data_IF_907518514833
#
_entry.id   IF_907518514833
#
_cell.length_a   1.000
_cell.length_b   1.000
_cell.length_c   1.000
_cell.angle_alpha   90.00
_cell.angle_beta   90.00
_cell.angle_gamma   90.00
#
_symmetry.space_group_name_H-M   'P 1'
#
loop_
_entity.id
_entity.type
_entity.pdbx_description
1 polymer ?
#
# COMPACT_ATOMS: atom_id res chain seq x y z
N UNK A 1 -18.39 17.95 25.10
CA UNK A 1 -18.36 18.62 26.40
C UNK A 1 -19.41 19.16 27.27
N UNK A 2 -19.77 20.15 26.00
CA UNK A 2 -21.21 20.62 26.86
C UNK A 2 -22.26 19.95 26.36
N UNK A 3 -22.22 19.17 25.71
CA UNK A 3 -23.61 17.97 25.43
C UNK A 3 -23.68 17.36 26.65
N UNK A 4 -22.44 16.74 27.20
CA UNK A 4 -22.70 15.98 28.52
C UNK A 4 -22.61 16.57 29.32
N UNK A 5 -22.24 17.61 29.99
CA UNK A 5 -22.71 18.46 30.58
C UNK A 5 -23.74 18.94 31.38
N UNK A 6 -24.90 19.13 29.27
CA UNK A 6 -26.14 19.46 29.37
C UNK A 6 -27.15 17.96 29.96
N UNK A 7 -26.56 16.85 29.30
CA UNK A 7 -27.29 15.51 29.61
C UNK A 7 -26.63 15.35 31.32
N UNK A 8 -26.27 15.91 32.06
CA UNK A 8 -25.85 15.64 33.32
C UNK A 8 -24.85 15.11 33.72
N UNK A 9 -23.88 14.01 32.58
CA UNK A 9 -23.13 12.82 32.41
C UNK A 9 -21.79 13.57 33.39
N UNK A 10 -21.39 14.98 33.46
CA UNK A 10 -20.49 15.44 34.07
C UNK A 10 -20.57 16.90 34.88
N UNK A 11 -20.22 16.63 36.30
CA UNK A 11 -20.50 18.04 36.69
C UNK A 11 -19.36 19.23 35.90
N UNK A 12 -19.94 20.39 36.35
CA UNK A 12 -19.72 21.79 36.00
C UNK A 12 -18.40 21.88 36.50
N UNK A 13 -17.56 21.21 38.30
CA UNK A 13 -16.75 21.20 38.40
C UNK A 13 -15.38 20.28 37.53
N UNK A 14 -15.64 19.20 37.08
CA UNK A 14 -15.05 18.33 36.40
C UNK A 14 -15.07 18.39 35.08
N UNK A 15 -15.97 19.18 34.35
CA UNK A 15 -15.70 19.64 33.40
C UNK A 15 -14.60 20.50 33.45
N UNK A 16 -14.39 21.21 34.21
CA UNK A 16 -13.35 22.52 33.75
C UNK A 16 -12.44 22.11 34.46
N UNK A 17 -12.07 20.70 35.35
CA UNK A 17 -10.61 19.83 36.21
C UNK A 17 -10.33 19.40 34.68
N UNK A 18 -11.21 18.56 33.56
CA UNK A 18 -10.86 18.13 32.45
C UNK A 18 -10.49 18.84 31.11
N UNK A 19 -11.30 20.14 31.22
CA UNK A 19 -11.07 21.53 30.11
C UNK A 19 -9.30 21.71 30.71
N UNK A 20 -8.93 22.48 32.01
CA UNK A 20 -7.55 22.06 32.25
C UNK A 20 -6.87 21.53 32.20
N UNK A 21 -6.81 20.34 32.13
CA UNK A 21 -6.24 19.31 31.88
C UNK A 21 -5.25 19.00 30.80
N UNK A 22 -6.58 18.94 30.22
CA UNK A 22 -6.66 18.64 28.03
C UNK A 22 -6.02 20.19 27.38
N UNK A 23 -6.62 21.14 28.17
CA UNK A 23 -6.44 22.57 27.71
C UNK A 23 -4.38 22.66 27.73
N UNK A 24 -3.74 22.11 28.72
CA UNK A 24 -2.71 22.55 28.90
C UNK A 24 -1.34 21.54 28.01
N UNK A 25 -2.18 20.21 27.46
CA UNK A 25 -1.48 19.64 26.40
C UNK A 25 -2.29 20.00 25.21
N UNK A 26 -3.15 20.90 25.01
CA UNK A 26 -3.57 21.62 23.50
C UNK A 26 -3.32 22.94 22.95
N UNK A 27 -2.13 23.02 23.07
CA UNK A 27 -1.31 23.64 21.79
C UNK A 27 -1.52 23.10 20.59
N UNK A 28 -2.92 22.85 20.17
CA UNK A 28 -2.83 22.31 18.97
C UNK A 28 -2.42 23.12 18.23
N UNK A 29 -1.04 23.01 17.50
CA UNK A 29 -0.79 23.60 16.41
C UNK A 29 -1.39 23.37 15.26
N UNK A 30 -2.47 24.43 14.83
CA UNK A 30 -3.10 24.44 13.56
C UNK A 30 -2.58 23.57 12.49
N UNK A 31 -3.21 22.73 11.57
CA UNK A 31 -2.61 21.90 10.60
C UNK A 31 -2.47 23.44 9.45
N UNK A 32 -2.92 24.56 9.95
CA UNK A 32 -2.87 25.74 8.90
C UNK A 32 -1.54 26.13 8.94
N UNK A 33 -1.13 26.61 10.44
CA UNK A 33 0.42 26.78 10.66
C UNK A 33 1.38 25.96 10.07
N UNK A 34 0.74 24.59 10.69
CA UNK A 34 2.33 22.97 9.70
C UNK A 34 1.97 23.60 8.35
N UNK A 35 1.21 23.67 7.56
CA UNK A 35 1.11 23.80 6.04
C UNK A 35 2.00 25.56 6.18
N UNK A 36 1.69 26.51 6.00
CA UNK A 36 1.93 27.88 6.21
C UNK A 36 3.83 28.04 6.79
N UNK A 37 3.89 27.16 7.99
CA UNK A 37 5.80 26.65 8.09
C UNK A 37 6.33 26.08 6.87
N UNK A 38 5.48 25.20 6.67
CA UNK A 38 5.86 24.19 5.25
C UNK A 38 6.42 24.53 4.36
N UNK A 39 5.35 25.14 3.95
CA UNK A 39 5.75 26.38 2.76
C UNK A 39 6.47 27.07 2.63
N UNK A 40 6.19 28.21 3.75
CA UNK A 40 8.03 28.99 4.22
C UNK A 40 9.03 28.30 4.15
N UNK A 41 9.46 27.41 4.96
CA UNK A 41 10.65 26.54 4.56
C UNK A 41 11.07 26.17 3.45
N UNK A 42 10.19 25.81 2.79
CA UNK A 42 10.21 25.33 1.32
C UNK A 42 10.66 26.51 0.48
N UNK A 43 10.06 27.78 0.09
CA UNK A 43 10.11 28.52 -0.49
C UNK A 43 11.64 29.24 -0.12
N UNK A 44 11.98 28.99 1.07
CA UNK A 44 13.33 29.53 1.75
C UNK A 44 14.15 28.51 1.23
N UNK A 45 14.19 27.83 1.72
CA UNK A 45 14.95 26.26 0.76
C UNK A 45 15.27 26.63 -0.98
N UNK A 46 14.12 26.65 -1.60
CA UNK A 46 14.39 27.11 -2.81
C UNK A 46 15.24 28.30 -3.15
N UNK A 47 14.73 28.90 -2.76
CA UNK A 47 15.62 30.72 -2.53
C UNK A 47 17.34 30.68 -2.20
N UNK A 48 17.50 30.06 -1.41
CA UNK A 48 18.96 29.50 -1.12
C UNK A 48 19.26 28.73 -2.64
N UNK A 49 19.02 27.89 -2.77
CA UNK A 49 19.70 27.26 -4.22
C UNK A 49 19.60 27.94 -4.85
N UNK A 50 18.82 28.95 -5.36
CA UNK A 50 18.18 29.66 -6.46
C UNK A 50 19.69 30.35 -6.66
N UNK A 51 19.93 31.43 -5.03
CA UNK A 51 21.03 32.17 -4.88
C UNK A 51 22.11 31.53 -5.29
N UNK A 52 22.60 30.91 -4.62
CA UNK A 52 24.11 29.53 -4.75
C UNK A 52 24.30 29.70 -6.32
N UNK A 53 23.05 29.18 -6.85
CA UNK A 53 23.33 28.55 -7.94
C UNK A 53 23.33 30.22 -9.15
N UNK A 54 23.29 31.06 -9.03
CA UNK A 54 23.19 32.27 -9.66
C UNK A 54 25.00 32.71 -9.35
N UNK A 55 25.07 32.43 -8.40
CA UNK A 55 26.90 32.91 -7.94
C UNK A 55 27.31 31.83 -8.20
N UNK A 56 27.30 30.32 -8.67
CA UNK A 56 27.91 29.26 -8.30
C UNK A 56 29.51 29.45 -9.22
N UNK A 57 29.73 29.92 -9.89
CA UNK A 57 31.14 29.96 -10.87
C UNK A 57 31.65 31.21 -9.94
N UNK A 58 31.37 31.76 -9.47
CA UNK A 58 32.18 32.85 -8.32
C UNK A 58 33.09 32.15 -7.61
N UNK A 59 32.49 31.28 -7.03
CA UNK A 59 33.25 30.72 -5.93
C UNK A 59 34.53 29.74 -5.68
N UNK A 60 35.51 29.78 -5.11
CA UNK A 60 36.38 28.67 -4.75
C UNK A 60 35.85 27.32 -4.48
N UNK A 61 36.46 26.11 -5.32
CA UNK A 61 35.90 24.70 -4.95
C UNK A 61 35.73 24.08 -3.41
N UNK A 62 36.22 24.93 -2.49
CA UNK A 62 36.60 24.88 -1.43
C UNK A 62 35.11 25.45 -0.09
N UNK A 63 34.91 26.87 -0.79
CA UNK A 63 33.78 27.61 -0.59
C UNK A 63 32.46 26.71 -1.12
N UNK A 64 32.57 26.24 -2.49
CA UNK A 64 31.40 25.64 -2.61
C UNK A 64 31.07 24.45 -2.07
N UNK A 65 32.09 23.78 -1.43
CA UNK A 65 31.70 22.39 -0.60
C UNK A 65 31.03 22.61 0.98
N UNK A 66 31.65 24.27 1.46
CA UNK A 66 31.25 24.81 2.60
C UNK A 66 29.92 25.24 2.63
N UNK A 67 29.65 25.54 1.45
CA UNK A 67 28.39 26.33 1.31
C UNK A 67 27.01 24.99 0.90
N UNK A 68 27.67 23.97 0.13
CA UNK A 68 26.75 22.84 -0.18
C UNK A 68 26.12 22.62 1.24
N UNK A 69 27.43 22.07 2.41
CA UNK A 69 26.93 21.59 3.72
C UNK A 69 26.14 22.20 4.87
N UNK A 70 26.42 23.64 4.01
CA UNK A 70 25.97 24.55 5.10
C UNK A 70 24.63 24.67 5.86
N UNK A 71 23.80 24.49 4.95
CA UNK A 71 22.30 24.19 5.09
C UNK A 71 21.84 22.82 5.79
N UNK A 72 22.24 21.77 5.89
CA UNK A 72 22.67 20.19 6.58
C UNK A 72 23.34 20.60 7.62
N UNK A 73 24.25 21.53 7.81
CA UNK A 73 24.88 21.94 9.05
C UNK A 73 23.88 22.58 9.95
N UNK A 74 23.48 23.94 9.58
CA UNK A 74 22.65 24.64 10.31
C UNK A 74 21.02 23.48 10.47
N UNK A 75 20.66 22.50 9.85
CA UNK A 75 19.18 21.62 10.26
C UNK A 75 19.60 21.24 11.24
N UNK A 76 20.74 20.53 11.52
CA UNK A 76 21.29 19.67 12.62
C UNK A 76 21.18 20.42 13.84
N UNK A 77 22.39 21.30 13.57
CA UNK A 77 22.56 22.63 15.02
C UNK A 77 21.27 23.11 14.90
N UNK A 78 20.18 23.15 14.69
CA UNK A 78 18.71 23.72 14.84
C UNK A 78 18.01 22.95 15.29
N UNK A 79 18.24 21.78 15.07
CA UNK A 79 17.77 20.70 16.04
C UNK A 79 17.98 20.44 17.09
N UNK A 80 19.54 20.12 17.13
CA UNK A 80 19.91 19.74 18.30
C UNK A 80 19.74 21.10 19.53
N UNK A 81 19.75 22.40 19.23
CA UNK A 81 19.37 23.46 20.11
C UNK A 81 17.73 23.16 20.39
N UNK A 82 17.26 22.80 19.72
CA UNK A 82 15.52 22.27 19.77
C UNK A 82 15.76 21.35 20.95
N UNK A 83 16.47 20.22 20.94
CA UNK A 83 16.60 19.16 21.85
C UNK A 83 16.89 19.69 23.11
N UNK A 84 17.65 20.37 22.81
CA UNK A 84 18.45 21.35 24.32
C UNK A 84 17.48 22.34 24.74
N UNK A 85 16.48 23.17 24.34
CA UNK A 85 15.41 23.93 24.60
C UNK A 85 14.21 23.14 24.42
N UNK A 86 13.80 22.01 24.60
CA UNK A 86 12.64 21.13 24.85
C UNK A 86 11.60 21.35 23.99
N UNK A 87 12.36 21.79 22.48
CA UNK A 87 11.59 21.87 21.26
C UNK A 87 10.69 20.95 20.71
N UNK A 88 9.98 20.14 21.00
CA UNK A 88 9.24 18.81 20.81
C UNK A 88 7.80 19.16 19.83
N UNK A 89 7.58 19.92 19.87
CA UNK A 89 6.10 20.43 19.35
C UNK A 89 6.34 19.96 17.35
N UNK A 90 5.22 19.47 16.75
CA UNK A 90 5.58 19.08 15.49
C UNK A 90 5.13 20.22 14.49
N UNK A 91 4.49 21.34 14.88
CA UNK A 91 4.74 22.65 14.33
C UNK A 91 6.44 23.13 14.17
N UNK A 92 7.33 22.75 14.83
CA UNK A 92 8.44 22.54 14.73
C UNK A 92 9.38 22.10 14.18
N UNK A 93 9.15 20.86 14.04
CA UNK A 93 9.91 19.67 13.92
C UNK A 93 9.52 19.15 12.13
N UNK A 94 8.08 19.65 11.89
CA UNK A 94 7.47 19.69 10.17
C UNK A 94 8.58 20.32 9.29
N UNK A 95 8.30 21.56 9.89
CA UNK A 95 8.98 22.22 8.47
C UNK A 95 10.83 21.88 8.78
N UNK A 96 10.89 21.90 9.79
CA UNK A 96 12.86 21.61 9.84
C UNK A 96 13.25 20.42 9.04
N UNK A 97 12.36 18.92 9.60
CA UNK A 97 12.37 18.04 8.40
C UNK A 97 12.03 18.32 6.87
N UNK A 98 11.31 19.28 6.47
CA UNK A 98 11.64 19.43 4.96
C UNK A 98 12.36 20.12 4.56
N UNK A 99 12.97 21.20 5.73
CA UNK A 99 13.81 22.02 5.06
C UNK A 99 15.26 21.18 4.90
N UNK A 100 15.45 20.13 6.08
CA UNK A 100 16.42 19.16 6.24
C UNK A 100 16.48 18.33 5.20
N UNK A 101 15.88 17.44 4.60
CA UNK A 101 15.48 16.59 3.42
C UNK A 101 15.79 17.35 2.14
N UNK A 102 15.46 18.36 1.56
CA UNK A 102 15.92 19.58 0.62
C UNK A 102 17.38 20.15 0.91
N UNK A 103 17.48 20.44 2.42
CA UNK A 103 19.53 20.13 1.99
C UNK A 103 20.07 18.98 1.77
N UNK A 104 19.66 17.97 2.09
CA UNK A 104 20.35 16.62 1.68
C UNK A 104 20.56 16.84 0.18
N UNK A 105 19.51 16.99 -0.83
CA UNK A 105 19.55 16.72 -2.16
C UNK A 105 20.45 18.19 -2.53
N UNK A 106 20.21 18.91 -2.18
CA UNK A 106 20.83 19.86 -2.48
C UNK A 106 22.06 19.92 -2.13
N UNK A 107 22.90 19.69 -0.98
CA UNK A 107 24.04 19.08 -0.47
C UNK A 107 24.67 17.83 -1.53
N UNK A 108 23.72 17.11 -1.66
CA UNK A 108 24.62 15.99 -2.73
C UNK A 108 24.83 16.38 -4.47
N UNK A 109 23.65 17.48 -5.06
CA UNK A 109 23.53 17.87 -5.99
C UNK A 109 25.09 18.88 -6.62
N UNK A 110 25.05 19.59 -5.48
CA UNK A 110 26.12 20.61 -5.28
C UNK A 110 27.32 19.97 -5.15
N UNK A 111 27.56 19.36 -4.41
CA UNK A 111 28.95 18.29 -4.09
C UNK A 111 29.54 17.88 -5.67
N UNK A 112 28.13 16.95 -6.25
CA UNK A 112 28.69 16.33 -6.96
C UNK A 112 29.00 17.06 -8.14
N UNK A 113 28.47 18.18 -8.79
CA UNK A 113 29.17 19.49 -9.27
C UNK A 113 30.51 20.00 -9.14
N UNK A 114 30.38 20.37 -7.35
CA UNK A 114 31.77 20.95 -7.76
C UNK A 114 32.77 19.70 -7.78
N UNK A 115 32.88 18.40 -7.58
CA UNK A 115 33.54 17.50 -7.78
C UNK A 115 33.60 16.78 -9.22
N UNK A 116 33.01 17.52 -10.15
CA UNK A 116 32.61 16.95 -11.30
C UNK A 116 32.51 15.25 -11.38
N UNK A 117 31.92 14.72 -10.67
CA UNK A 117 31.12 13.32 -9.88
C UNK A 117 29.65 13.41 -11.20
N UNK A 118 30.17 12.73 -11.78
CA UNK A 118 28.77 11.77 -12.53
C UNK A 118 28.02 11.09 -12.28
N UNK A 119 27.00 11.59 -11.38
CA UNK A 119 26.35 10.49 -10.83
C UNK A 119 24.89 10.77 -11.95
N UNK A 120 24.61 8.82 -12.08
CA UNK A 120 23.33 8.77 -12.57
C UNK A 120 22.09 9.13 -11.82
N UNK A 121 20.69 9.60 -12.25
CA UNK A 121 19.74 10.06 -11.57
C UNK A 121 18.82 8.74 -10.94
N UNK A 122 19.59 7.64 -10.85
CA UNK A 122 18.95 6.30 -9.85
C UNK A 122 20.24 6.31 -8.70
N UNK A 123 20.88 6.56 -9.14
CA UNK A 123 22.39 6.53 -7.50
C UNK A 123 21.71 8.19 -7.25
N UNK A 124 21.49 9.36 -7.65
CA UNK A 124 21.38 10.09 -6.64
C UNK A 124 20.03 10.12 -5.98
N UNK A 125 18.79 9.44 -6.54
CA UNK A 125 17.62 9.55 -6.02
C UNK A 125 18.02 8.28 -4.91
N UNK A 126 18.39 7.37 -5.05
CA UNK A 126 18.42 6.61 -4.24
C UNK A 126 19.44 6.97 -2.37
N UNK A 127 20.16 7.03 -2.94
CA UNK A 127 21.57 8.28 -1.87
C UNK A 127 20.58 9.39 -1.07
N UNK A 128 19.77 10.26 -1.65
CA UNK A 128 18.72 11.16 -1.43
C UNK A 128 17.74 10.26 -0.61
N UNK A 129 17.28 9.60 -0.73
CA UNK A 129 16.19 8.55 0.07
C UNK A 129 16.58 8.19 1.39
N UNK A 130 18.19 7.39 1.16
CA UNK A 130 18.19 6.75 2.07
C UNK A 130 19.16 7.28 3.04
N UNK A 131 19.15 9.11 3.02
CA UNK A 131 19.41 10.23 3.67
C UNK A 131 18.91 10.35 4.52
N UNK A 132 17.29 10.51 4.02
CA UNK A 132 15.91 11.12 4.83
C UNK A 132 15.61 9.89 5.67
N UNK A 133 16.47 8.41 6.30
CA UNK A 133 16.21 7.93 6.63
C UNK A 133 16.04 8.35 8.25
N UNK A 134 17.74 8.66 8.63
CA UNK A 134 17.90 9.20 9.41
C UNK A 134 17.21 10.39 10.09
N UNK A 135 16.71 11.21 9.27
CA UNK A 135 16.26 12.38 9.32
C UNK A 135 14.81 12.41 10.25
N UNK A 136 14.15 11.04 9.56
CA UNK A 136 12.97 10.68 9.72
C UNK A 136 12.93 10.30 11.46
N UNK A 137 13.86 9.60 11.41
CA UNK A 137 13.83 8.83 13.06
C UNK A 137 14.36 9.74 14.00
N UNK A 138 14.91 10.91 13.19
CA UNK A 138 15.59 12.42 14.43
C UNK A 138 14.21 12.76 14.34
N UNK A 139 13.43 13.42 13.65
CA UNK A 139 12.64 14.37 13.84
C UNK A 139 10.68 14.07 13.77
N UNK A 140 10.73 12.84 13.86
CA UNK A 140 9.59 12.03 13.75
C UNK A 140 8.81 12.57 12.87
N UNK A 141 8.95 13.47 11.36
CA UNK A 141 8.27 14.27 10.75
C UNK A 141 7.12 13.51 9.78
N UNK A 142 6.33 13.67 9.34
CA UNK A 142 5.57 12.80 8.84
C UNK A 142 5.74 13.08 7.14
N UNK A 143 6.42 14.86 6.86
CA UNK A 143 6.32 15.28 5.58
C UNK A 143 7.69 14.52 4.99
N UNK A 144 9.09 13.79 5.68
CA UNK A 144 9.75 13.29 5.84
C UNK A 144 9.54 12.20 5.74
N UNK A 145 8.52 11.49 6.26
CA UNK A 145 8.56 9.97 5.92
C UNK A 145 7.81 9.56 4.16
N UNK A 146 6.51 10.36 3.69
CA UNK A 146 6.24 10.65 2.67
C UNK A 146 7.07 10.82 1.52
N UNK A 147 8.13 12.03 2.01
CA UNK A 147 9.23 12.15 1.13
C UNK A 147 9.63 10.76 0.74
N UNK A 148 10.54 10.01 1.71
CA UNK A 148 11.11 8.95 1.95
C UNK A 148 10.27 7.87 0.82
N UNK A 149 8.82 7.67 0.81
CA UNK A 149 8.48 6.83 0.33
C UNK A 149 7.99 7.16 -1.46
N UNK A 150 7.76 8.82 -1.30
CA UNK A 150 7.64 9.21 -2.68
C UNK A 150 9.09 8.91 -3.32
N UNK A 151 10.59 9.11 -2.27
CA UNK A 151 12.14 8.93 -3.52
C UNK A 151 12.11 7.51 -3.68
N UNK A 152 11.74 6.49 -2.68
CA UNK A 152 11.42 5.05 -3.38
C UNK A 152 10.83 4.72 -4.51
N UNK A 153 9.73 5.28 -4.59
CA UNK A 153 8.82 5.20 -5.56
C UNK A 153 9.44 5.76 -6.93
N UNK A 154 9.58 7.16 -6.95
CA UNK A 154 10.96 7.64 -7.95
C UNK A 154 11.74 6.34 -8.32
N UNK A 155 12.63 5.99 -7.20
CA UNK A 155 13.87 5.21 -7.51
C UNK A 155 13.31 3.93 -8.51
N UNK A 156 12.45 3.10 -7.52
CA UNK A 156 11.96 2.13 -8.01
C UNK A 156 11.09 2.41 -9.63
N UNK A 157 11.09 3.36 -9.87
CA UNK A 157 10.66 3.51 -11.46
C UNK A 157 11.96 4.02 -12.25
N UNK A 158 12.60 4.47 -11.62
CA UNK A 158 13.94 4.48 -12.66
C UNK A 158 14.67 3.35 -12.93
N UNK A 159 14.94 2.28 -11.95
CA UNK A 159 15.40 1.58 -11.60
C UNK A 159 14.73 0.35 -12.47
N UNK A 160 13.54 0.72 -12.72
CA UNK A 160 12.42 -0.52 -13.70
C UNK A 160 13.36 -1.04 -15.20
N UNK A 161 14.29 0.32 -15.67
CA UNK A 161 14.86 -0.30 -16.55
C UNK A 161 16.40 -0.70 -15.90
N UNK A 162 16.69 -1.58 -14.97
CA UNK A 162 18.06 -2.36 -14.92
C UNK A 162 17.45 -3.05 -13.68
N UNK A 163 17.24 -4.41 -13.95
CA UNK A 163 16.61 -5.09 -13.57
C UNK A 163 17.36 -5.89 -12.24
N UNK A 164 18.88 -5.71 -12.07
CA UNK A 164 19.73 -6.31 -11.20
C UNK A 164 19.24 -5.73 -9.80
N UNK A 165 19.20 -4.70 -9.48
CA UNK A 165 18.72 -4.00 -8.16
C UNK A 165 17.94 -4.05 -7.57
N UNK A 166 17.41 -5.24 -6.52
CA UNK A 166 17.02 -5.21 -5.45
C UNK A 166 15.94 -4.34 -4.52
N UNK A 167 15.21 -3.58 -4.54
CA UNK A 167 14.61 -2.55 -3.92
C UNK A 167 13.80 -2.54 -2.52
N UNK A 168 13.50 -3.51 -2.70
CA UNK A 168 11.94 -3.98 -1.22
C UNK A 168 12.60 -3.78 -0.09
N UNK A 169 14.17 -4.26 0.09
CA UNK A 169 14.92 -4.13 1.49
C UNK A 169 14.46 -2.62 2.10
N UNK A 170 14.68 -1.75 1.24
CA UNK A 170 14.88 -0.38 1.58
C UNK A 170 13.56 0.28 2.38
N UNK A 171 12.58 -0.05 2.00
CA UNK A 171 10.91 -0.21 2.18
C UNK A 171 10.91 -0.73 3.71
N UNK A 172 11.58 -1.98 3.67
CA UNK A 172 11.66 -2.47 5.00
C UNK A 172 12.06 -1.76 6.65
N UNK A 173 13.27 -0.63 5.70
CA UNK A 173 14.00 0.13 6.75
C UNK A 173 12.96 1.30 7.75
N UNK A 174 11.62 1.67 6.93
CA UNK A 174 10.61 2.49 7.56
C UNK A 174 9.87 1.48 9.19
N UNK A 175 9.79 0.52 8.58
CA UNK A 175 9.12 -0.90 9.35
C UNK A 175 8.88 0.04 10.92
N UNK A 176 10.06 -0.35 11.90
CA UNK A 176 10.64 0.08 13.01
C UNK A 176 10.14 1.15 13.41
N UNK A 177 10.11 2.31 12.55
CA UNK A 177 9.34 3.71 13.21
C UNK A 177 7.92 3.73 12.68
N UNK A 178 7.21 3.16 11.66
CA UNK A 178 6.21 2.55 11.33
C UNK A 178 5.40 1.86 12.96
N UNK A 179 6.16 1.08 13.18
CA UNK A 179 5.55 0.43 14.33
C UNK A 179 5.66 1.04 15.79
N UNK A 180 6.86 1.88 15.77
CA UNK A 180 6.60 2.55 17.47
C UNK A 180 5.70 4.09 17.25
N UNK A 181 5.53 4.43 15.70
CA UNK A 181 4.29 5.20 15.93
C UNK A 181 3.35 5.28 16.16
N UNK A 182 2.74 3.60 15.53
CA UNK A 182 1.61 2.57 16.01
C UNK A 182 1.35 2.70 17.19
N UNK A 183 2.34 2.30 17.70
CA UNK A 183 2.50 2.04 19.47
C UNK A 183 2.15 3.36 20.17
N UNK A 184 2.84 4.55 19.78
CA UNK A 184 2.43 5.56 20.33
C UNK A 184 1.03 6.05 20.27
N UNK A 185 0.60 5.76 19.10
CA UNK A 185 -0.89 6.51 18.89
C UNK A 185 -1.97 5.30 18.10
N UNK A 186 -2.33 4.29 18.75
CA UNK A 186 -3.10 3.46 18.02
C UNK A 186 -4.22 3.80 17.31
N UNK A 187 -4.18 4.10 16.07
CA UNK A 187 -5.30 4.79 15.57
C UNK A 187 -5.10 6.40 14.77
N UNK A 188 -4.20 6.61 15.33
CA UNK A 188 -3.59 7.88 14.85
C UNK A 188 -3.78 8.48 13.22
N UNK A 189 -3.91 9.48 12.84
CA UNK A 189 -4.06 10.21 11.40
C UNK A 189 -2.97 9.87 11.11
N UNK A 190 -1.69 10.34 11.75
CA UNK A 190 -0.46 10.09 11.13
C UNK A 190 0.22 9.02 11.22
N UNK A 191 -0.31 7.96 12.11
CA UNK A 191 -0.05 6.57 11.59
C UNK A 191 -0.66 5.87 10.61
N UNK A 192 -1.99 6.41 10.61
CA UNK A 192 -2.42 5.72 9.43
C UNK A 192 -1.96 6.30 7.97
N UNK A 193 -1.47 7.57 7.44
CA UNK A 193 -0.79 7.87 6.72
C UNK A 193 0.37 7.13 5.91
N UNK A 194 0.94 6.91 7.47
CA UNK A 194 2.45 6.14 7.12
C UNK A 194 2.58 5.12 6.70
N UNK A 195 1.29 4.03 7.35
CA UNK A 195 1.00 2.84 6.84
C UNK A 195 0.99 2.38 5.36
N UNK A 196 -0.47 3.57 4.89
CA UNK A 196 -0.83 4.05 3.72
C UNK A 196 0.63 4.15 2.49
N UNK A 197 1.23 4.82 2.89
CA UNK A 197 2.79 5.08 2.47
C UNK A 197 3.68 3.94 2.02
N UNK A 198 3.84 3.40 3.50
CA UNK A 198 4.48 2.07 3.62
C UNK A 198 3.60 1.23 2.23
N UNK A 199 2.62 0.78 2.70
CA UNK A 199 1.67 0.12 1.99
C UNK A 199 1.69 -0.22 -0.01
N UNK A 200 1.61 1.54 -0.17
CA UNK A 200 1.41 1.48 -1.87
C UNK A 200 2.89 1.90 -2.49
N UNK A 201 3.69 2.30 -1.43
CA UNK A 201 5.49 1.95 -1.79
C UNK A 201 6.05 0.47 -2.00
N UNK A 202 5.26 -0.61 -0.82
CA UNK A 202 5.26 -1.73 -1.16
C UNK A 202 4.95 -2.74 -2.21
N UNK A 203 3.74 -1.96 -2.63
CA UNK A 203 3.11 -2.65 -3.86
C UNK A 203 3.50 -2.23 -5.04
N UNK A 204 3.73 -1.02 -4.86
CA UNK A 204 4.36 -0.78 -6.24
C UNK A 204 5.89 -1.13 -6.64
N UNK A 205 6.83 -1.00 -5.37
CA UNK A 205 8.30 -1.25 -5.52
C UNK A 205 8.18 -2.87 -5.68
N UNK A 206 6.67 -3.87 -5.06
CA UNK A 206 6.67 -5.26 -5.39
C UNK A 206 6.53 -5.58 -7.42
N UNK A 207 6.24 -4.60 -7.81
CA UNK A 207 5.54 -4.66 -9.52
C UNK A 207 7.20 -4.57 -10.41
N UNK A 208 8.33 -4.17 -9.58
CA UNK A 208 9.36 -3.81 -10.47
C UNK A 208 10.39 -5.49 -10.12
N UNK A 209 10.54 -5.81 -9.68
CA UNK A 209 11.44 -7.52 -10.34
C UNK A 209 10.55 -8.24 -11.58
N UNK A 210 11.24 -7.65 -12.74
CA UNK A 210 10.83 -8.28 -13.66
C UNK A 210 11.63 -9.30 -13.34
N UNK A 211 10.63 -10.61 -12.77
CA UNK A 211 11.00 -11.82 -13.05
C UNK A 211 11.47 -12.31 -14.65
N UNK A 212 12.36 -12.35 -14.99
CA UNK A 212 12.60 -12.49 -16.45
C UNK A 212 12.06 -14.18 -16.94
N UNK A 213 10.86 -15.09 -15.30
CA UNK A 213 10.16 -15.53 -15.78
C UNK A 213 8.84 -15.51 -16.11
N UNK A 214 8.54 -16.29 -17.25
CA UNK A 214 7.11 -15.34 -17.79
C UNK A 214 5.80 -15.96 -16.62
N UNK A 215 5.06 -15.21 -16.16
CA UNK A 215 4.14 -15.62 -15.89
C UNK A 215 4.28 -15.68 -14.10
N UNK A 216 5.15 -15.66 -13.60
CA UNK A 216 5.75 -16.03 -12.32
C UNK A 216 5.14 -14.49 -11.40
N UNK A 217 4.82 -13.60 -11.89
CA UNK A 217 4.40 -12.04 -11.17
C UNK A 217 3.25 -12.69 -10.52
N UNK A 218 2.38 -13.59 -11.79
CA UNK A 218 0.81 -13.86 -11.08
C UNK A 218 0.85 -14.67 -8.99
N UNK A 219 1.79 -14.95 -8.70
CA UNK A 219 1.91 -16.10 -7.62
C UNK A 219 2.41 -15.15 -6.56
N UNK A 220 3.88 -14.44 -7.11
CA UNK A 220 4.22 -13.14 -5.92
C UNK A 220 3.22 -12.27 -5.96
N UNK A 221 2.51 -11.66 -6.97
CA UNK A 221 1.40 -11.01 -6.55
C UNK A 221 0.52 -11.14 -5.40
N UNK A 222 -0.12 -11.99 -6.17
CA UNK A 222 -1.35 -13.37 -5.34
C UNK A 222 -1.19 -13.28 -3.54
N UNK A 223 0.39 -13.95 -3.58
CA UNK A 223 1.14 -14.04 -2.11
C UNK A 223 0.98 -12.75 -1.54
N UNK A 224 1.33 -11.69 -1.73
CA UNK A 224 1.68 -10.49 -1.62
C UNK A 224 0.46 -10.07 -1.02
N UNK A 225 -0.49 -9.79 -2.06
CA UNK A 225 -1.97 -9.70 -1.48
C UNK A 225 -2.47 -9.51 -0.41
N UNK A 226 -2.42 -11.37 -0.69
CA UNK A 226 -3.51 -11.79 0.31
C UNK A 226 -2.25 -12.06 2.00
N UNK A 227 -0.94 -12.11 1.89
CA UNK A 227 -0.72 -11.85 3.25
C UNK A 227 -0.49 -10.02 3.70
N UNK A 228 -1.11 -9.16 2.52
CA UNK A 228 -1.07 -7.90 3.08
C UNK A 228 -2.28 -7.90 3.81
N UNK A 229 -3.90 -8.44 3.38
CA UNK A 229 -4.98 -8.17 3.71
C UNK A 229 -4.44 -8.77 4.68
N UNK A 230 -4.37 -10.45 5.64
CA UNK A 230 -3.92 -11.23 6.30
C UNK A 230 -3.22 -10.43 7.63
N UNK A 231 -2.58 -9.67 7.24
CA UNK A 231 -1.48 -9.10 8.30
C UNK A 231 -2.93 -7.60 8.49
N UNK A 232 -3.12 -6.71 8.09
CA UNK A 232 -4.40 -5.95 8.10
C UNK A 232 -5.75 -6.86 8.82
N UNK A 233 -6.17 -7.79 8.72
CA UNK A 233 -7.12 -8.73 9.76
C UNK A 233 -6.05 -9.17 11.10
N UNK A 234 -5.05 -9.20 11.34
CA UNK A 234 -4.40 -9.79 11.99
C UNK A 234 -3.65 -8.64 13.33
N UNK A 235 -3.61 -7.04 12.26
CA UNK A 235 -3.26 -6.38 12.94
C UNK A 235 -3.79 -4.93 13.17
N UNK A 236 -4.63 -4.58 12.35
CA UNK A 236 -5.70 -3.87 12.11
C UNK A 236 -6.56 -3.73 13.15
N UNK A 237 -7.55 -2.32 13.82
CA UNK A 237 -8.53 -2.27 14.39
C UNK A 237 -9.57 -2.81 13.99
N UNK A 238 -10.62 -3.25 14.31
CA UNK A 238 -11.99 -4.14 14.07
C UNK A 238 -12.76 -2.91 14.23
N UNK A 239 -13.59 -2.43 13.03
CA UNK A 239 -14.70 -1.37 13.27
C UNK A 239 -14.46 -0.34 13.02
N UNK A 240 -13.48 -0.06 12.29
CA UNK A 240 -12.91 1.06 12.27
C UNK A 240 -13.03 1.78 10.52
N UNK A 241 -12.80 3.09 10.51
CA UNK A 241 -12.63 3.49 8.84
C UNK A 241 -11.84 3.16 8.03
N UNK A 242 -12.02 3.11 6.68
CA UNK A 242 -11.04 2.75 5.99
C UNK A 242 -9.54 3.42 6.01
N UNK A 243 -9.50 4.86 6.33
CA UNK A 243 -7.99 4.89 6.61
C UNK A 243 -7.62 4.66 7.32
N UNK A 244 -8.33 3.80 8.36
CA UNK A 244 -7.28 3.37 9.52
C UNK A 244 -6.96 1.94 9.27
N UNK A 245 -7.27 1.45 8.25
CA UNK A 245 -7.13 -0.24 8.05
C UNK A 245 -6.54 -0.08 6.46
N UNK A 246 -5.01 0.30 6.10
CA UNK A 246 -4.69 0.35 4.66
C UNK A 246 -4.24 -1.34 4.39
N UNK A 247 -3.80 -1.44 5.21
CA UNK A 247 -3.06 -3.07 4.40
C UNK A 247 -4.53 -3.88 4.32
N UNK A 248 -5.70 -4.13 5.07
CA UNK A 248 -6.91 -4.86 4.45
C UNK A 248 -7.22 -4.59 3.43
N UNK A 249 -7.95 -3.20 2.67
CA UNK A 249 -8.49 -2.01 2.21
C UNK A 249 -7.46 -2.46 0.89
N UNK A 250 -6.04 -2.17 0.73
CA UNK A 250 -4.63 -2.24 0.02
C UNK A 250 -4.61 -3.89 -0.81
N UNK A 251 -4.40 -5.11 0.41
CA UNK A 251 -4.83 -6.19 0.15
C UNK A 251 -5.61 -7.05 -0.41
N UNK A 252 -7.06 -6.45 0.20
CA UNK A 252 -8.11 -7.00 -0.34
C UNK A 252 -8.54 -6.27 -2.17
N UNK A 253 -8.51 -5.09 -2.03
CA UNK A 253 -8.80 -4.57 -3.25
C UNK A 253 -7.35 -5.13 -4.68
N UNK A 254 -6.14 -5.44 -3.93
CA UNK A 254 -5.41 -5.58 -4.75
C UNK A 254 -5.44 -6.85 -5.54
N UNK A 255 -5.56 -7.63 -4.08
CA UNK A 255 -6.40 -9.04 -4.88
C UNK A 255 -7.01 -9.75 -5.57
N UNK A 256 -8.18 -8.49 -5.39
CA UNK A 256 -9.37 -8.74 -6.17
C UNK A 256 -9.46 -8.42 -7.62
N UNK A 257 -8.34 -7.72 -7.61
CA UNK A 257 -8.07 -6.73 -8.72
C UNK A 257 -7.89 -7.69 -9.63
N UNK A 258 -6.59 -8.44 -8.94
CA UNK A 258 -5.60 -9.36 -9.83
C UNK A 258 -6.25 -10.43 -10.67
N UNK A 259 -7.23 -11.27 -9.37
CA UNK A 259 -7.84 -12.12 -9.45
C UNK A 259 -8.94 -11.98 -10.91
N UNK A 260 -9.60 -11.12 -10.91
CA UNK A 260 -10.65 -10.58 -12.06
C UNK A 260 -9.60 -10.24 -13.20
N UNK A 261 -8.00 -9.75 -13.26
CA UNK A 261 -7.59 -9.67 -14.05
C UNK A 261 -7.35 -11.13 -15.10
N UNK A 262 -7.31 -12.15 -14.12
CA UNK A 262 -6.76 -13.80 -14.42
C UNK A 262 -7.97 -14.22 -14.71
N UNK A 263 -9.26 -13.84 -14.51
CA UNK A 263 -10.12 -14.50 -15.51
C UNK A 263 -10.64 -14.13 -17.07
N UNK A 264 -9.58 -13.04 -17.39
CA UNK A 264 -9.37 -12.93 -18.64
C UNK A 264 -8.40 -13.74 -19.79
N UNK A 265 -8.70 -13.79 -21.12
CA UNK A 265 -7.09 -14.36 -21.63
C UNK A 265 -6.28 -13.99 -21.96
N UNK A 266 -5.77 -12.58 -22.24
CA UNK A 266 -5.28 -11.68 -22.53
C UNK A 266 -4.12 -11.63 -21.38
N UNK A 267 -3.94 -12.19 -19.90
CA UNK A 267 -2.99 -12.52 -19.23
C UNK A 267 -2.18 -13.71 -19.60
N UNK A 268 -2.76 -14.96 -19.65
CA UNK A 268 -2.71 -16.48 -20.21
C UNK A 268 -1.89 -15.85 -21.28
N UNK A 269 -2.64 -16.01 -22.43
CA UNK A 269 -2.44 -15.81 -23.79
C UNK A 269 -0.61 -14.79 -24.10
N UNK A 270 -0.39 -14.08 -23.02
CA UNK A 270 0.87 -13.40 -22.68
C UNK A 270 1.75 -14.13 -22.20
N UNK A 271 0.74 -14.83 -21.07
CA UNK A 271 2.01 -16.01 -20.34
C UNK A 271 2.69 -16.85 -21.71
N UNK A 272 1.68 -18.03 -22.44
CA UNK A 272 2.33 -18.60 -23.09
C UNK A 272 2.82 -18.68 -24.15
N UNK A 273 2.93 -17.17 -24.78
CA UNK A 273 3.55 -16.50 -25.70
C UNK A 273 4.94 -16.13 -24.95
N UNK A 274 4.93 -15.57 -24.15
CA UNK A 274 6.49 -15.46 -23.34
C UNK A 274 7.09 -16.54 -23.11
N UNK A 275 6.47 -17.56 -22.60
CA UNK A 275 6.93 -18.92 -21.78
C UNK A 275 7.59 -19.55 -22.97
N UNK A 276 7.05 -19.71 -24.35
CA UNK A 276 7.53 -19.98 -25.76
C UNK A 276 9.24 -19.64 -26.27
N UNK A 277 8.86 -17.97 -26.01
CA UNK A 277 10.22 -17.37 -26.88
C UNK A 277 11.09 -17.42 -25.47
N UNK A 278 10.42 -17.46 -24.02
CA UNK A 278 11.70 -17.25 -22.98
C UNK A 278 12.95 -18.37 -23.46
N UNK A 279 14.48 -17.45 -23.17
CA UNK A 279 15.38 -17.62 -23.39
C UNK A 279 15.85 -17.56 -21.68
N UNK A 280 16.34 -19.09 -21.19
CA UNK A 280 16.98 -18.19 -19.89
C UNK A 280 18.48 -17.76 -20.09
N UNK A 281 18.07 -16.81 -19.30
CA UNK A 281 19.46 -15.54 -19.27
C UNK A 281 20.11 -15.86 -18.22
N UNK A 282 21.65 -16.06 -18.65
CA UNK A 282 22.54 -16.77 -18.00
C UNK A 282 22.92 -16.07 -16.64
N UNK A 283 22.42 -14.75 -16.07
CA UNK A 283 22.38 -14.72 -14.40
C UNK A 283 21.84 -15.82 -13.85
N UNK A 284 22.39 -16.29 -12.77
CA UNK A 284 22.03 -16.69 -11.78
C UNK A 284 20.59 -16.45 -10.90
N UNK A 285 21.14 -15.23 -10.77
CA UNK A 285 20.26 -14.52 -9.36
C UNK A 285 19.13 -14.06 -9.40
N UNK A 286 19.02 -13.52 -11.14
CA UNK A 286 17.43 -13.08 -11.18
C UNK A 286 16.24 -14.20 -11.16
N UNK A 287 16.52 -15.39 -12.12
CA UNK A 287 15.81 -16.35 -11.40
C UNK A 287 15.59 -16.97 -10.13
N UNK A 288 16.92 -17.08 -10.14
CA UNK A 288 16.83 -17.56 -8.29
C UNK A 288 15.79 -16.77 -6.93
N UNK A 289 15.73 -15.37 -7.49
CA UNK A 289 14.95 -14.45 -6.89
C UNK A 289 13.86 -15.11 -7.10
N UNK A 290 13.25 -14.70 -7.99
CA UNK A 290 11.80 -14.91 -8.75
C UNK A 290 10.85 -16.23 -8.08
N UNK A 291 12.11 -17.29 -8.49
CA UNK A 291 11.74 -18.43 -7.46
C UNK A 291 11.27 -18.70 -5.83
N UNK A 292 12.96 -18.16 -5.37
CA UNK A 292 12.38 -17.66 -3.73
C UNK A 292 11.38 -16.71 -3.16
N UNK A 293 10.21 -15.57 -4.36
CA UNK A 293 9.55 -14.46 -4.32
C UNK A 293 8.56 -15.38 -4.13
N UNK A 294 8.43 -16.45 -5.39
CA UNK A 294 7.39 -17.35 -5.66
C UNK A 294 6.91 -18.45 -4.27
N UNK A 295 7.73 -18.87 -4.01
CA UNK A 295 7.49 -19.51 -2.59
C UNK A 295 7.53 -19.10 -1.23
N UNK A 296 8.21 -18.01 -1.09
CA UNK A 296 8.45 -17.37 -0.10
C UNK A 296 6.59 -16.67 0.29
N UNK A 297 6.18 -15.85 -1.05
CA UNK A 297 5.37 -14.77 -0.73
C UNK A 297 4.01 -16.18 -0.05
N UNK A 298 3.25 -17.16 -1.05
CA UNK A 298 2.11 -18.31 -0.63
C UNK A 298 2.38 -18.78 1.01
N UNK A 299 3.65 -19.33 1.11
CA UNK A 299 4.10 -19.83 2.38
C UNK A 299 3.63 -18.69 3.26
N UNK A 300 4.35 -17.41 3.35
CA UNK A 300 3.96 -16.52 4.17
C UNK A 300 2.57 -16.01 4.41
N UNK A 301 1.76 -16.00 3.38
CA UNK A 301 0.29 -16.01 3.40
C UNK A 301 -0.48 -17.08 3.51
N UNK A 302 0.27 -18.30 3.81
CA UNK A 302 -0.46 -19.45 4.58
C UNK A 302 0.10 -19.56 5.83
N UNK A 303 1.21 -19.28 6.34
CA UNK A 303 1.79 -18.65 7.71
C UNK A 303 0.81 -17.92 8.70
N UNK A 304 0.36 -16.90 7.85
CA UNK A 304 -0.32 -15.50 8.42
C UNK A 304 -1.98 -16.22 8.37
N UNK A 305 -2.72 -16.67 7.96
CA UNK A 305 -3.27 -17.48 7.72
C UNK A 305 -3.97 -18.72 8.80
N UNK A 306 -2.92 -19.59 9.01
CA UNK A 306 -2.96 -20.18 10.31
C UNK A 306 -3.06 -19.48 11.38
N UNK A 307 -2.01 -18.14 11.11
CA UNK A 307 -2.17 -16.75 12.77
C UNK A 307 -3.49 -16.59 12.87
N UNK A 308 -4.03 -16.01 11.95
CA UNK A 308 -5.37 -15.51 11.87
C UNK A 308 -6.97 -16.44 12.23
N UNK A 309 -6.51 -17.50 12.19
CA UNK A 309 -7.63 -18.75 12.23
C UNK A 309 -7.10 -18.99 13.54
N UNK A 310 -5.90 -18.92 14.40
CA UNK A 310 -5.70 -19.25 15.90
C UNK A 310 -6.21 -17.68 17.03
N UNK A 311 -6.57 -16.85 15.89
CA UNK A 311 -6.51 -15.64 17.04
C UNK A 311 -8.13 -15.60 17.03
N UNK A 312 -9.32 -16.08 15.80
CA UNK A 312 -10.75 -15.92 15.83
C UNK A 312 -11.26 -17.58 16.28
N UNK A 313 -11.16 -18.28 17.52
CA UNK A 313 -12.02 -19.36 18.28
C UNK A 313 -13.59 -19.52 17.93
N UNK A 314 -13.78 -17.89 17.93
CA UNK A 314 -15.26 -17.92 17.86
C UNK A 314 -16.60 -17.99 17.07
N UNK A 315 -15.44 -18.68 15.83
CA UNK A 315 -16.18 -19.37 14.40
C UNK A 315 -16.50 -20.97 14.96
N UNK A 316 -16.59 -20.80 15.84
CA UNK A 316 -16.68 -22.51 16.21
C UNK A 316 -17.80 -23.06 17.04
N UNK A 317 -18.34 -21.78 17.24
CA UNK A 317 -19.56 -22.24 18.12
C UNK A 317 -21.35 -22.09 17.52
N UNK A 318 -21.20 -21.64 16.56
CA UNK A 318 -22.91 -21.83 15.62
C UNK A 318 -22.85 -22.19 14.79
N UNK A 319 -23.89 -23.22 15.19
CA UNK A 319 -24.04 -24.74 14.26
C UNK A 319 -23.50 -25.19 12.78
N UNK A 320 -23.42 -24.15 12.00
CA UNK A 320 -22.91 -24.28 10.66
C UNK A 320 -22.00 -24.12 10.40
N UNK A 321 -20.98 -24.99 10.21
CA UNK A 321 -19.29 -24.56 9.76
C UNK A 321 -19.21 -23.65 9.14
N UNK A 322 -19.22 -22.47 9.00
CA UNK A 322 -19.15 -21.32 7.41
C UNK A 322 -17.95 -21.38 7.50
N UNK A 323 -17.27 -21.67 6.33
CA UNK A 323 -15.79 -21.27 6.35
C UNK A 323 -15.61 -19.92 6.32
N UNK A 324 -14.47 -19.60 7.57
CA UNK A 324 -14.05 -18.15 7.77
C UNK A 324 -13.91 -17.74 6.33
N UNK A 325 -14.63 -16.44 6.35
CA UNK A 325 -14.32 -15.65 4.53
C UNK A 325 -12.57 -15.34 4.51
N UNK A 326 -11.85 -15.53 5.37
CA UNK A 326 -10.50 -14.69 5.21
C UNK A 326 -9.79 -16.18 5.07
N UNK A 327 -10.41 -17.43 4.79
CA UNK A 327 -9.56 -18.87 4.24
C UNK A 327 -9.70 -18.72 2.67
N UNK A 328 -10.61 -18.19 2.12
CA UNK A 328 -10.62 -18.19 0.79
C UNK A 328 -9.83 -17.20 0.35
N UNK A 329 -9.91 -15.52 0.93
CA UNK A 329 -8.57 -14.84 0.81
C UNK A 329 -7.38 -15.45 0.93
N UNK A 330 -7.00 -16.42 1.62
CA UNK A 330 -5.66 -17.11 2.10
C UNK A 330 -5.15 -18.23 1.37
N UNK A 331 -6.18 -18.70 0.83
CA UNK A 331 -6.29 -19.80 0.19
C UNK A 331 -5.46 -19.45 -2.02
N UNK A 332 -6.03 -18.05 -2.08
CA UNK A 332 -5.97 -17.18 -3.62
C UNK A 332 -4.52 -17.85 -4.00
N UNK A 333 -3.37 -17.46 -3.00
CA UNK A 333 -2.06 -18.13 -3.95
C UNK A 333 -1.68 -19.16 -4.49
N UNK A 334 -2.79 -20.18 -3.80
CA UNK A 334 -2.62 -21.50 -3.78
C UNK A 334 -3.13 -22.00 -5.40
N UNK A 335 -4.21 -21.39 -5.46
CA UNK A 335 -4.88 -21.74 -6.67
C UNK A 335 -4.54 -21.35 -7.86
N UNK A 336 -3.74 -19.91 -7.82
CA UNK A 336 -2.82 -18.77 -8.92
C UNK A 336 -1.95 -19.88 -9.03
N UNK A 337 -1.00 -20.28 -7.93
CA UNK A 337 -0.06 -21.41 -8.30
C UNK A 337 -0.43 -22.67 -9.09
N UNK A 338 -1.34 -23.52 -8.32
CA UNK A 338 -2.01 -24.64 -9.29
C UNK A 338 -2.34 -24.36 -10.79
N UNK A 339 -2.99 -23.35 -11.02
CA UNK A 339 -3.29 -22.98 -12.27
C UNK A 339 -2.05 -22.17 -13.09
N UNK A 340 -0.96 -22.04 -12.43
CA UNK A 340 0.19 -21.81 -13.21
C UNK A 340 0.65 -23.33 -13.38
N UNK A 341 0.84 -23.96 -12.70
CA UNK A 341 1.48 -25.16 -13.28
C UNK A 341 0.88 -26.09 -13.63
N UNK A 342 -0.39 -26.31 -13.81
CA UNK A 342 -1.43 -26.51 -14.93
C UNK A 342 -0.96 -25.94 -16.37
N UNK A 343 -1.29 -24.82 -16.25
CA UNK A 343 -0.73 -23.86 -17.64
C UNK A 343 0.57 -24.12 -18.24
N UNK A 344 1.57 -24.45 -17.48
CA UNK A 344 3.39 -24.65 -17.75
C UNK A 344 2.81 -26.00 -18.60
N UNK A 345 2.08 -26.73 -17.94
CA UNK A 345 1.83 -28.37 -18.22
C UNK A 345 1.43 -28.27 -19.30
N UNK A 346 0.25 -28.12 -19.76
CA UNK A 346 -0.29 -27.66 -21.18
C UNK A 346 0.49 -27.33 -22.18
N UNK A 347 0.87 -26.25 -21.58
CA UNK A 347 2.20 -25.63 -22.99
C UNK A 347 3.10 -26.77 -23.54
N UNK A 348 3.76 -27.65 -22.70
CA UNK A 348 4.56 -28.35 -22.78
C UNK A 348 4.24 -29.70 -23.21
N UNK A 349 2.96 -29.91 -23.11
CA UNK A 349 2.18 -30.93 -23.72
C UNK A 349 1.90 -30.90 -24.92
N UNK A 350 1.52 -29.19 -25.25
CA UNK A 350 0.67 -29.00 -26.55
C UNK A 350 1.59 -28.36 -27.84
N UNK A 351 3.13 -28.65 -27.29
CA UNK A 351 4.58 -28.14 -27.98
C UNK A 351 4.21 -27.82 -29.42
N UNK A 352 3.50 -28.95 -29.56
CA UNK A 352 3.51 -29.52 -31.11
C UNK A 352 1.83 -29.04 -31.95
N UNK A 353 1.08 -29.01 -31.26
CA UNK A 353 -0.37 -28.56 -31.34
C UNK A 353 -1.10 -27.55 -31.69
N UNK A 354 -1.88 -26.91 -32.64
CA UNK A 354 -2.69 -25.89 -32.65
C UNK A 354 -3.58 -25.68 -31.14
N UNK A 355 -3.65 -26.23 -30.35
CA UNK A 355 -4.35 -26.23 -29.00
C UNK A 355 -3.84 -25.18 -27.76
N UNK A 356 -2.12 -25.08 -28.39
CA UNK A 356 -1.69 -24.61 -26.95
C UNK A 356 -2.28 -22.75 -26.93
N UNK A 357 -2.92 -22.62 -27.74
CA UNK A 357 -3.31 -21.59 -27.49
C UNK A 357 -4.87 -21.26 -26.68
N UNK A 358 -5.51 -22.66 -26.46
CA UNK A 358 -6.59 -22.47 -25.87
C UNK A 358 -6.46 -21.97 -24.23
N UNK A 359 -6.58 -21.03 -23.79
CA UNK A 359 -6.46 -21.07 -22.74
C UNK A 359 -7.47 -20.85 -21.61
N UNK A 360 -9.03 -21.19 -22.18
CA UNK A 360 -10.27 -21.60 -21.78
C UNK A 360 -10.49 -21.93 -20.58
N UNK A 361 -9.56 -22.53 -20.19
CA UNK A 361 -9.78 -24.00 -19.36
C UNK A 361 -9.34 -23.01 -17.58
N UNK A 362 -8.20 -22.07 -17.82
CA UNK A 362 -7.26 -21.02 -16.82
C UNK A 362 -8.16 -19.90 -16.57
N UNK A 363 -9.05 -19.13 -17.72
CA UNK A 363 -9.87 -18.32 -17.49
C UNK A 363 -11.27 -18.86 -16.57
N UNK A 364 -11.37 -19.91 -17.16
CA UNK A 364 -12.85 -20.51 -16.04
C UNK A 364 -12.64 -21.06 -15.05
N UNK A 365 -11.33 -21.98 -14.83
CA UNK A 365 -10.72 -21.82 -13.20
C UNK A 365 -10.67 -20.40 -12.53
N UNK A 366 -10.06 -19.28 -12.76
CA UNK A 366 -10.25 -18.42 -12.07
C UNK A 366 -11.38 -17.60 -11.98
N UNK A 367 -12.32 -17.45 -12.96
CA UNK A 367 -13.49 -17.39 -12.95
C UNK A 367 -14.12 -17.76 -11.56
N UNK A 368 -14.42 -19.47 -11.82
CA UNK A 368 -15.11 -19.94 -10.64
C UNK A 368 -14.33 -19.69 -9.19
N UNK A 369 -13.32 -19.76 -9.24
CA UNK A 369 -12.90 -19.15 -7.81
C UNK A 369 -13.18 -17.82 -7.15
N UNK A 370 -13.38 -17.37 -8.19
CA UNK A 370 -13.55 -15.63 -7.93
C UNK A 370 -15.02 -15.11 -7.66
N UNK A 371 -15.87 -16.10 -8.24
CA UNK A 371 -17.12 -16.46 -8.14
C UNK A 371 -17.63 -16.54 -6.56
N UNK A 372 -16.86 -18.29 -6.33
CA UNK A 372 -16.38 -18.49 -4.88
C UNK A 372 -16.36 -17.69 -3.75
N UNK A 373 -15.44 -16.62 -3.99
CA UNK A 373 -15.04 -16.25 -2.98
C UNK A 373 -16.07 -14.35 -3.19
N UNK A 374 -16.47 -13.88 -4.47
CA UNK A 374 -17.95 -13.44 -4.17
C UNK A 374 -18.85 -13.79 -3.23
N UNK A 375 -19.09 -14.80 -3.55
CA UNK A 375 -20.06 -15.39 -2.38
C UNK A 375 -19.74 -15.65 -1.16
N UNK A 376 -18.66 -15.68 -0.78
CA UNK A 376 -18.57 -16.29 0.48
C UNK A 376 -18.31 -14.66 1.19
N UNK A 377 -17.75 -13.35 0.11
CA UNK A 377 -17.93 -12.54 0.97
C UNK A 377 -19.15 -11.84 1.35
N UNK A 378 -20.52 -12.27 0.62
CA UNK A 378 -21.44 -12.14 0.32
C UNK A 378 -21.82 -12.75 1.47
N UNK A 379 -21.70 -13.87 1.69
CA UNK A 379 -22.70 -14.66 2.78
C UNK A 379 -21.92 -14.08 3.97
N UNK A 380 -20.49 -13.70 3.98
CA UNK A 380 -20.13 -13.38 5.63
C UNK A 380 -20.61 -11.68 6.08
N UNK A 381 -21.21 -11.53 4.97
CA UNK A 381 -21.46 -9.82 4.80
C UNK A 381 -22.85 -10.36 5.21
N UNK A 382 -23.81 -10.87 5.38
CA UNK A 382 -25.13 -11.66 5.79
C UNK A 382 -25.10 -11.61 7.06
N UNK A 383 -24.23 -12.68 7.28
CA UNK A 383 -24.08 -13.31 8.69
C UNK A 383 -23.80 -12.43 9.50
N UNK A 384 -22.55 -11.87 9.92
CA UNK A 384 -21.98 -10.82 10.72
C UNK A 384 -22.69 -9.02 10.48
N UNK A 385 -23.81 -8.77 9.47
CA UNK A 385 -24.34 -8.25 9.72
C UNK A 385 -23.51 -6.33 9.19
N UNK A 386 -22.42 -6.81 8.43
CA UNK A 386 -21.11 -5.89 8.22
C UNK A 386 -21.74 -5.41 6.27
N UNK A 387 -22.37 -4.00 6.10
CA UNK A 387 -22.86 -3.86 4.80
C UNK A 387 -21.45 -3.80 4.14
N UNK A 388 -20.27 -3.56 4.73
CA UNK A 388 -19.14 -3.27 3.84
C UNK A 388 -18.72 -4.59 3.04
N UNK A 389 -19.17 -5.94 3.29
CA UNK A 389 -19.13 -7.17 3.31
C UNK A 389 -19.85 -7.42 2.26
N UNK A 390 -21.01 -7.37 2.49
CA UNK A 390 -21.98 -7.40 1.43
C UNK A 390 -21.97 -6.56 0.18
N UNK A 391 -21.81 -5.35 0.21
CA UNK A 391 -21.06 -4.29 -0.79
C UNK A 391 -20.28 -5.22 -1.86
N UNK A 392 -19.14 -5.45 -0.71
CA UNK A 392 -18.10 -6.06 -1.54
C UNK A 392 -18.22 -7.23 -2.45
N UNK A 393 -18.57 -7.75 -1.71
CA UNK A 393 -19.11 -9.21 -2.21
C UNK A 393 -20.07 -9.14 -3.87
N UNK A 394 -21.08 -8.20 -3.50
CA UNK A 394 -22.14 -8.00 -4.52
C UNK A 394 -21.01 -7.37 -5.89
N UNK A 395 -20.20 -6.72 -5.39
CA UNK A 395 -19.31 -5.44 -6.81
C UNK A 395 -18.39 -6.86 -7.20
N UNK A 396 -18.04 -7.63 -6.74
CA UNK A 396 -16.90 -8.46 -7.11
C UNK A 396 -17.82 -9.62 -7.82
N UNK A 397 -18.67 -9.78 -7.37
CA UNK A 397 -20.13 -10.94 -8.51
C UNK A 397 -20.49 -10.08 -9.91
N UNK A 398 -21.15 -8.54 -9.75
CA UNK A 398 -21.44 -7.82 -10.65
C UNK A 398 -20.46 -7.77 -11.65
N UNK A 399 -19.05 -7.36 -11.15
CA UNK A 399 -17.79 -7.12 -11.71
C UNK A 399 -17.32 -8.12 -13.02
N UNK A 400 -17.55 -9.71 -12.62
CA UNK A 400 -17.73 -10.58 -12.97
C UNK A 400 -18.23 -10.40 -14.20
N UNK A 401 -19.74 -10.41 -14.00
CA UNK A 401 -20.78 -10.83 -15.08
C UNK A 401 -20.19 -9.25 -16.17
N UNK A 402 -20.02 -8.20 -15.31
CA UNK A 402 -19.91 -6.92 -16.39
C UNK A 402 -18.96 -6.96 -17.68
N UNK A 403 -17.79 -7.63 -16.55
CA UNK A 403 -16.24 -7.74 -17.21
C UNK A 403 -16.06 -8.94 -18.37
N UNK A 404 -16.83 -9.88 -18.10
CA UNK A 404 -17.08 -10.91 -19.17
C UNK A 404 -18.14 -10.66 -20.14
N UNK A 405 -19.23 -10.02 -19.58
CA UNK A 405 -20.14 -9.23 -21.17
C UNK A 405 -19.25 -8.42 -21.78
N UNK A 406 -18.72 -7.50 -20.88
CA UNK A 406 -17.64 -6.73 -21.74
C UNK A 406 -16.61 -7.66 -23.15
N UNK A 407 -16.31 -8.63 -22.98
CA UNK A 407 -15.25 -8.95 -23.22
C UNK A 407 -15.84 -9.84 -24.34
N UNK A 408 -17.33 -10.03 -25.02
CA UNK A 408 -18.28 -10.64 -25.62
C UNK A 408 -18.49 -9.67 -26.82
N UNK A 409 -18.81 -10.56 -28.39
CA UNK A 409 -19.04 -9.59 -29.32
C UNK A 409 -20.52 -9.11 -28.98
N UNK A 410 -21.48 -8.59 -28.41
CA UNK A 410 -22.72 -8.31 -28.21
C UNK A 410 -22.78 -6.63 -28.42
N UNK A 411 -23.61 -6.67 -29.61
CA UNK A 411 -24.06 -4.86 -29.65
C UNK A 411 -24.26 -3.77 -28.69
N UNK A 412 -23.99 -2.49 -28.63
CA UNK A 412 -24.10 -1.99 -27.88
C UNK A 412 -25.44 -1.18 -26.71
N UNK A 413 -26.27 -1.76 -27.41
CA UNK A 413 -27.30 -1.81 -26.97
C UNK A 413 -27.85 -2.69 -25.69
N UNK A 414 -27.25 -3.84 -26.26
CA UNK A 414 -26.88 -5.23 -25.37
C UNK A 414 -26.42 -4.51 -24.20
N UNK A 415 -25.38 -4.01 -24.63
CA UNK A 415 -24.19 -3.77 -23.45
C UNK A 415 -24.94 -2.83 -22.44
N UNK A 416 -25.25 -1.86 -22.99
CA UNK A 416 -26.22 -0.85 -22.11
C UNK A 416 -27.04 -1.21 -21.31
N UNK A 417 -28.01 -2.33 -21.97
CA UNK A 417 -29.50 -2.90 -20.81
C UNK A 417 -28.58 -3.70 -19.91
N UNK A 418 -27.46 -4.54 -20.00
CA UNK A 418 -27.11 -5.14 -19.32
C UNK A 418 -26.63 -4.32 -17.60
N UNK A 419 -25.82 -3.26 -18.31
CA UNK A 419 -25.27 -2.04 -17.15
C UNK A 419 -26.50 -2.08 -16.49
N UNK A 420 -27.70 -1.09 -16.96
CA UNK A 420 -28.78 -0.76 -16.34
C UNK A 420 -29.48 -2.11 -15.46
N UNK A 421 -29.41 -3.56 -15.74
CA UNK A 421 -29.76 -4.24 -15.12
C UNK A 421 -28.83 -4.64 -13.79
N UNK A 422 -27.79 -4.72 -14.19
CA UNK A 422 -26.44 -4.77 -13.04
C UNK A 422 -26.62 -3.80 -12.31
N UNK A 423 -27.19 -2.47 -12.22
CA UNK A 423 -27.27 -1.49 -11.39
C UNK A 423 -28.84 -1.93 -10.90
N UNK A 424 -29.77 -2.12 -11.16
CA UNK A 424 -30.72 -2.24 -10.45
C UNK A 424 -30.69 -3.27 -9.51
N UNK A 425 -29.94 -4.32 -9.96
CA UNK A 425 -29.59 -5.26 -8.81
C UNK A 425 -29.04 -5.21 -7.59
N UNK A 426 -28.03 -4.50 -8.31
CA UNK A 426 -26.81 -4.12 -6.58
C UNK A 426 -27.91 -2.96 -6.22
N UNK A 427 -29.22 -1.70 -6.50
CA UNK A 427 -29.46 -1.42 -5.45
C UNK A 427 -30.88 -2.38 -5.04
N UNK A 428 -31.40 -3.21 -5.83
CA UNK A 428 -32.37 -4.25 -5.08
C UNK A 428 -31.73 -4.85 -3.76
N UNK A 429 -30.70 -5.84 -3.80
CA UNK A 429 -29.33 -6.69 -3.28
C UNK A 429 -29.32 -5.51 -2.09
N UNK A 430 -28.70 -4.17 -2.67
CA UNK A 430 -28.48 -3.07 -0.69
C UNK A 430 -29.67 -2.69 -0.23
N UNK A 431 -30.20 -2.81 -0.77
CA UNK A 431 -32.29 -2.11 -0.14
C UNK A 431 -32.48 -3.66 0.63
N UNK A 432 -32.52 -4.81 0.08
CA UNK A 432 -33.21 -6.09 0.97
C UNK A 432 -32.16 -6.65 2.01
N UNK A 433 -30.69 -6.82 1.84
CA UNK A 433 -30.20 -6.84 2.82
C UNK A 433 -29.47 -5.25 4.23
N UNK A 434 -30.16 -4.14 4.00
CA UNK A 434 -30.23 -3.33 4.93
C UNK A 434 -31.80 -3.32 5.77
N UNK A 435 -32.77 -3.68 4.88
CA UNK A 435 -34.10 -3.85 5.38
C UNK A 435 -34.16 -5.03 6.04
N UNK A 436 -33.30 -5.96 5.70
CA UNK A 436 -32.61 -7.43 6.25
C UNK A 436 -32.39 -6.76 7.93
N UNK A 437 -31.32 -6.47 8.16
CA UNK A 437 -30.33 -5.71 9.05
C UNK A 437 -31.13 -5.10 10.10
N UNK A 438 -32.01 -3.64 9.60
CA UNK A 438 -33.30 -3.81 10.71
C UNK A 438 -33.81 -4.10 11.18
N UNK A 439 -34.73 -4.98 10.48
CA UNK A 439 -36.00 -5.63 11.02
C UNK A 439 -35.07 -6.54 12.20
N UNK A 440 -34.16 -7.09 11.95
CA UNK A 440 -33.86 -7.84 13.34
C UNK A 440 -33.06 -7.50 14.09
N UNK A 441 -32.76 -5.41 14.08
CA UNK A 441 -32.50 -4.78 15.32
C UNK A 441 -34.12 -4.64 15.92
N UNK A 442 -35.26 -4.47 15.39
CA UNK A 442 -36.10 -4.18 15.98
C UNK A 442 -37.24 -5.40 16.78
N UNK A 443 -35.99 -6.27 16.71
CA UNK A 443 -36.65 -7.79 17.38
C UNK A 443 -36.05 -8.22 18.64
N UNK A 444 -34.50 -7.21 18.84
CA UNK A 444 -34.11 -8.07 20.29
C UNK A 444 -34.34 -6.22 21.12
#
# INVERSE_FOLDING_TARGET
>A
MELWQREGLIDAATCELIQKRYASDTRSVSWRQIILCSIGALLIGLGIIALLDANWNDLSREARAVFSLLPLALCVGIYLLGLRKGWRAQGFLEPLGIFWGISIGAGIALIAQTYNISWDEETFTLMWTLLLLPTLYATRALSVGLGYFIGLLIWAYKAYQFPELMYWPFACLAIPFIVSLRKASPGGFRSGIMIWGATLCSTVVGVTPDTNIPGLWMIIYSGAFASLLLCGILYEPKNTSIWQTPMRTLGGCGLTVLLYLLTFQWPWKNFVWSYVYYRADSSFWTPFIGYTLAVIAPVLSAFLLFAANRRNPDSRGQGIKVIPCHMFWGIAPFIVAITYIIAIRHIVASANSTSRNDVGAFTLMMTAYLVCLGLATLGKGISCRQALYVNGGVVILIGIILGKFLSLEFSFTAKSIAFILCGCLFFIINILATRHMKKTEGAL
#
